data_IF_725696140282
#
_entry.id   IF_725696140282
#
_cell.length_a   1.000
_cell.length_b   1.000
_cell.length_c   1.000
_cell.angle_alpha   90.00
_cell.angle_beta   90.00
_cell.angle_gamma   90.00
#
_symmetry.space_group_name_H-M   'P 1'
#
loop_
_entity.id
_entity.type
_entity.pdbx_description
1 polymer ?
#
# COMPACT_ATOMS: atom_id res chain seq x y z
N UNK A 1 -5.22 11.25 44.96
CA UNK A 1 -4.20 10.56 44.10
C UNK A 1 -4.86 9.10 43.31
N UNK A 2 -5.14 9.27 42.55
CA UNK A 2 -4.33 8.47 41.25
C UNK A 2 -3.79 9.08 39.94
N UNK A 3 -2.60 9.39 39.58
CA UNK A 3 -1.96 9.08 38.14
C UNK A 3 -2.53 9.78 37.30
N UNK A 4 -1.85 10.77 36.58
CA UNK A 4 -1.90 11.81 35.61
C UNK A 4 -1.58 10.64 34.68
N UNK A 5 -2.42 10.35 33.36
CA UNK A 5 -2.27 9.38 32.08
C UNK A 5 -1.73 10.90 30.94
N UNK A 6 -0.87 11.17 31.61
CA UNK A 6 -0.39 11.63 30.02
C UNK A 6 -0.11 11.05 29.20
N UNK A 7 -0.93 11.63 27.77
CA UNK A 7 -0.96 11.22 26.46
C UNK A 7 0.04 11.53 25.78
N UNK A 8 0.95 10.47 26.18
CA UNK A 8 2.43 10.45 25.20
C UNK A 8 1.66 10.95 23.81
N UNK A 9 1.64 11.94 23.48
CA UNK A 9 1.93 12.40 21.99
C UNK A 9 3.42 11.79 21.55
N UNK A 10 3.26 10.36 21.48
CA UNK A 10 4.33 9.91 20.45
C UNK A 10 4.64 11.22 19.35
N UNK A 11 5.48 11.88 19.32
CA UNK A 11 5.59 12.78 18.58
C UNK A 11 6.86 11.95 17.42
N UNK A 12 6.00 11.47 15.88
CA UNK A 12 6.75 10.94 15.16
C UNK A 12 7.40 11.98 14.74
N UNK A 13 9.09 12.16 15.21
CA UNK A 13 9.38 13.13 14.21
C UNK A 13 10.29 12.83 12.93
N UNK A 14 9.41 12.52 12.15
CA UNK A 14 9.18 12.16 10.34
C UNK A 14 9.06 13.53 9.92
N UNK A 15 10.12 13.62 9.14
CA UNK A 15 10.46 15.00 7.93
C UNK A 15 9.62 14.40 7.03
N UNK A 16 9.04 13.38 6.84
CA UNK A 16 7.98 12.74 5.34
C UNK A 16 6.26 12.64 6.02
N UNK A 17 5.86 13.77 6.27
CA UNK A 17 4.29 13.98 6.22
C UNK A 17 3.39 13.04 5.10
N UNK A 18 2.35 12.15 6.17
CA UNK A 18 1.29 11.69 4.85
C UNK A 18 0.45 12.04 3.55
N UNK A 19 0.83 13.17 3.26
CA UNK A 19 0.72 13.76 2.05
C UNK A 19 1.92 13.68 1.18
N UNK A 20 3.16 14.06 1.71
CA UNK A 20 4.21 13.87 1.29
C UNK A 20 4.13 11.98 1.03
N UNK A 21 4.75 11.09 1.49
CA UNK A 21 4.08 10.02 1.26
C UNK A 21 3.18 9.60 -0.34
N UNK A 22 1.85 10.34 0.33
CA UNK A 22 0.91 9.58 -0.70
C UNK A 22 1.56 10.28 -1.61
N UNK A 23 2.31 11.31 -2.17
CA UNK A 23 3.17 12.19 -3.35
C UNK A 23 3.39 11.30 -3.96
N UNK A 24 4.65 10.64 -3.10
CA UNK A 24 5.56 9.81 -3.62
C UNK A 24 4.86 8.46 -4.45
N UNK A 25 4.04 7.72 -3.92
CA UNK A 25 3.22 6.90 -4.13
C UNK A 25 2.58 6.90 -5.33
N UNK A 26 2.03 8.16 -5.55
CA UNK A 26 1.55 8.81 -6.73
C UNK A 26 2.65 9.15 -8.25
N UNK A 27 3.42 9.47 -7.86
CA UNK A 27 4.64 9.71 -8.43
C UNK A 27 5.39 8.89 -9.16
N UNK A 28 4.93 7.71 -8.00
CA UNK A 28 5.63 6.18 -8.34
C UNK A 28 4.46 5.16 -9.63
N UNK A 29 3.50 5.92 -9.72
CA UNK A 29 2.33 4.97 -10.64
C UNK A 29 1.65 3.89 -9.50
N UNK A 30 1.60 4.17 -8.27
CA UNK A 30 1.10 2.87 -7.38
C UNK A 30 0.06 2.76 -7.64
N UNK A 31 -0.91 3.78 -7.19
CA UNK A 31 -2.45 4.16 -7.52
C UNK A 31 -2.52 5.45 -7.55
N UNK A 32 -3.45 5.31 -9.09
CA UNK A 32 -3.90 6.78 -9.42
C UNK A 32 -4.28 6.28 -11.00
N UNK A 33 -3.99 5.52 -11.55
CA UNK A 33 -4.50 4.76 -12.64
C UNK A 33 -5.83 4.35 -12.45
N UNK A 34 -6.74 5.44 -13.18
CA UNK A 34 -8.20 4.59 -13.03
C UNK A 34 -8.48 3.49 -12.90
N UNK A 35 -8.32 2.59 -12.60
CA UNK A 35 -7.89 1.44 -12.48
C UNK A 35 -7.71 0.85 -10.86
N UNK A 36 -7.35 1.85 -10.08
CA UNK A 36 -7.37 1.37 -8.82
C UNK A 36 -8.19 1.26 -7.58
N UNK A 37 -8.90 0.01 -7.51
CA UNK A 37 -10.46 0.16 -7.27
C UNK A 37 -10.55 0.74 -5.95
N UNK A 38 -9.44 1.08 -5.07
CA UNK A 38 -9.08 1.30 -3.31
C UNK A 38 -8.31 2.65 -3.30
N UNK A 39 -8.25 2.80 -2.47
CA UNK A 39 -7.17 4.16 -1.46
C UNK A 39 -6.23 3.10 -1.62
N UNK A 40 -5.07 3.62 -1.38
CA UNK A 40 -3.57 3.59 -0.94
C UNK A 40 -4.14 3.31 1.20
N UNK A 41 -3.47 1.89 1.59
CA UNK A 41 -3.42 1.51 2.62
C UNK A 41 -2.02 2.20 3.05
N UNK A 42 -1.77 3.33 3.99
CA UNK A 42 -0.96 3.70 4.48
C UNK A 42 -0.29 3.07 6.42
N UNK A 43 0.33 2.63 6.67
CA UNK A 43 0.89 1.97 7.64
C UNK A 43 2.42 2.53 8.10
N UNK A 44 2.30 3.40 9.40
CA UNK A 44 3.59 4.03 10.26
C UNK A 44 4.43 2.73 10.53
N UNK A 45 5.84 2.27 10.66
CA UNK A 45 6.53 1.12 11.74
C UNK A 45 7.88 2.34 12.24
N UNK A 46 6.87 2.70 13.69
CA UNK A 46 8.06 3.01 14.43
C UNK A 46 8.85 2.43 14.64
N UNK A 47 9.30 1.70 15.29
CA UNK A 47 10.22 0.87 14.96
C UNK A 47 11.20 0.90 14.14
N UNK A 48 10.79 1.22 13.36
CA UNK A 48 12.13 0.89 12.02
C UNK A 48 11.56 2.75 11.23
N UNK A 49 11.25 3.25 11.58
CA UNK A 49 10.83 4.95 10.99
C UNK A 49 10.76 4.57 9.76
N UNK A 50 10.23 3.95 9.33
CA UNK A 50 9.40 3.75 7.41
C UNK A 50 7.90 3.51 7.55
N UNK A 51 7.21 4.16 6.70
CA UNK A 51 5.90 4.23 6.43
C UNK A 51 5.80 3.19 5.57
N UNK A 52 4.66 2.37 5.65
CA UNK A 52 4.73 1.19 4.31
C UNK A 52 3.17 1.73 3.60
N UNK A 53 3.35 1.96 2.41
CA UNK A 53 2.36 2.05 1.33
C UNK A 53 1.93 0.70 0.57
N UNK A 54 0.63 0.49 0.85
CA UNK A 54 0.25 -1.14 0.34
C UNK A 54 -1.40 -0.62 -0.60
N UNK A 55 -0.86 -0.87 -1.99
CA UNK A 55 -2.14 -0.68 -2.92
C UNK A 55 -2.21 -2.32 -3.62
N UNK A 56 -3.71 -2.24 -4.06
CA UNK A 56 -4.39 -3.35 -3.91
C UNK A 56 -5.14 -3.07 -5.46
N UNK A 57 -4.86 -3.39 -6.61
CA UNK A 57 -5.43 -3.24 -7.75
C UNK A 57 -6.02 -4.79 -7.77
N UNK A 58 -7.28 -4.37 -8.49
CA UNK A 58 -8.09 -5.84 -9.29
C UNK A 58 -8.28 -5.79 -10.59
N UNK A 59 -7.90 -6.94 -11.20
CA UNK A 59 -7.91 -6.73 -12.65
C UNK A 59 -8.97 -8.10 -12.64
N UNK A 60 -9.60 -7.92 -13.56
CA UNK A 60 -10.76 -9.14 -14.12
C UNK A 60 -10.36 -9.61 -15.60
N UNK A 61 -9.88 -10.71 -16.07
CA UNK A 61 -9.37 -11.43 -17.33
C UNK A 61 -10.71 -12.28 -17.59
N UNK A 62 -10.63 -11.88 -19.04
CA UNK A 62 -12.05 -13.00 -20.28
C UNK A 62 -11.50 -14.17 -19.90
N UNK A 63 -12.59 -15.06 -20.40
CA UNK A 63 -12.13 -16.29 -20.72
C UNK A 63 -11.48 -16.25 -21.76
N UNK A 64 -10.18 -17.58 -21.49
CA UNK A 64 -8.71 -18.24 -22.28
C UNK A 64 -7.82 -17.30 -21.69
N UNK A 65 -7.78 -16.24 -20.48
CA UNK A 65 -6.52 -15.86 -19.81
C UNK A 65 -6.11 -16.89 -18.83
N UNK A 66 -6.77 -17.44 -18.27
CA UNK A 66 -6.70 -18.25 -17.37
C UNK A 66 -7.30 -19.75 -17.73
N UNK A 67 -6.07 -20.70 -17.89
CA UNK A 67 -6.43 -21.34 -19.05
C UNK A 67 -6.86 -22.76 -19.02
N UNK A 68 -8.17 -22.48 -17.80
CA UNK A 68 -9.03 -23.66 -17.94
C UNK A 68 -10.73 -22.81 -17.47
N UNK A 69 -10.90 -21.56 -17.20
CA UNK A 69 -12.22 -21.01 -16.47
C UNK A 69 -12.91 -19.94 -17.43
N UNK A 70 -13.95 -19.41 -17.19
CA UNK A 70 -15.09 -18.17 -17.43
C UNK A 70 -14.42 -17.12 -17.33
N UNK A 71 -13.55 -16.88 -16.38
CA UNK A 71 -12.47 -15.93 -16.03
C UNK A 71 -11.38 -15.95 -14.65
N UNK A 72 -10.87 -15.01 -14.76
CA UNK A 72 -9.95 -14.86 -13.60
C UNK A 72 -10.04 -13.49 -13.16
N UNK A 73 -9.59 -13.27 -11.57
CA UNK A 73 -9.76 -12.18 -11.25
C UNK A 73 -7.90 -11.91 -10.21
N UNK A 74 -7.60 -11.04 -11.31
CA UNK A 74 -5.78 -11.01 -10.78
C UNK A 74 -5.80 -10.00 -9.66
N UNK A 75 -5.73 -10.11 -8.69
CA UNK A 75 -5.15 -9.09 -7.68
C UNK A 75 -3.54 -8.89 -7.29
N UNK A 76 -3.54 -7.74 -7.49
CA UNK A 76 -2.23 -7.20 -7.33
C UNK A 76 -1.93 -6.41 -6.48
N UNK A 77 -1.28 -6.76 -5.64
CA UNK A 77 -0.57 -6.27 -4.01
C UNK A 77 0.80 -5.64 -4.65
N UNK A 78 0.88 -4.13 -4.17
CA UNK A 78 1.92 -3.75 -4.06
C UNK A 78 2.44 -2.66 -3.18
N UNK A 79 2.95 -3.42 -2.46
CA UNK A 79 3.64 -2.75 -0.93
C UNK A 79 5.45 -2.06 -1.03
N UNK A 80 5.06 -0.54 -0.94
CA UNK A 80 6.12 0.06 -0.83
C UNK A 80 6.87 0.33 0.56
N UNK A 81 7.91 0.34 0.82
CA UNK A 81 8.47 0.67 1.93
C UNK A 81 9.26 2.07 1.67
N UNK A 82 8.68 3.55 2.61
CA UNK A 82 9.47 4.57 2.44
C UNK A 82 10.00 5.26 3.69
N UNK A 83 11.62 5.54 3.71
CA UNK A 83 12.26 6.21 4.48
C UNK A 83 11.20 7.47 5.15
N UNK A 84 11.14 7.40 6.55
CA UNK A 84 10.89 8.80 7.32
C UNK A 84 11.15 10.31 7.23
N UNK A 85 12.52 9.68 7.10
CA UNK A 85 13.16 11.10 7.22
C UNK A 85 13.51 11.54 5.91
N UNK A 86 14.29 10.85 5.19
CA UNK A 86 14.82 11.00 3.71
C UNK A 86 13.50 10.81 2.55
N UNK A 87 12.72 10.55 2.89
CA UNK A 87 11.45 10.33 2.00
C UNK A 87 11.61 9.60 1.16
N UNK A 88 12.64 8.47 1.38
CA UNK A 88 13.41 8.01 0.21
C UNK A 88 12.79 6.56 0.20
N UNK A 89 12.49 5.86 -0.96
CA UNK A 89 11.94 4.72 -0.94
C UNK A 89 12.85 3.44 -0.84
N UNK A 90 12.68 2.95 0.01
CA UNK A 90 13.74 2.12 0.97
C UNK A 90 13.65 0.17 0.01
N UNK A 91 12.39 -0.03 -0.31
CA UNK A 91 11.75 -1.12 -0.63
C UNK A 91 10.40 -1.10 -1.43
N UNK A 92 10.36 -2.12 -2.71
CA UNK A 92 9.25 -2.36 -2.89
C UNK A 92 9.06 -3.60 -3.41
N UNK A 93 8.20 -4.70 -3.65
CA UNK A 93 7.48 -5.46 -3.37
C UNK A 93 6.14 -5.58 -4.43
N UNK A 94 6.23 -6.33 -4.56
CA UNK A 94 5.17 -6.80 -5.45
C UNK A 94 4.73 -8.12 -5.20
N UNK A 95 3.14 -8.62 -5.37
CA UNK A 95 2.36 -9.89 -5.00
C UNK A 95 1.52 -9.84 -6.37
N UNK A 96 1.29 -11.05 -7.09
CA UNK A 96 0.30 -11.44 -7.53
C UNK A 96 -0.66 -12.46 -6.97
N UNK A 97 -2.01 -12.27 -6.75
CA UNK A 97 -2.68 -13.30 -6.51
C UNK A 97 -3.73 -13.78 -7.33
N UNK A 98 -3.74 -14.91 -7.81
CA UNK A 98 -4.71 -15.00 -9.16
C UNK A 98 -6.06 -16.00 -8.22
N UNK A 99 -7.92 -15.28 -8.24
CA UNK A 99 -8.60 -16.11 -7.86
C UNK A 99 -9.29 -16.37 -9.28
N UNK A 100 -9.39 -17.56 -9.13
CA UNK A 100 -10.59 -18.30 -10.81
C UNK A 100 -11.75 -18.42 -10.03
N UNK A 101 -12.12 -17.94 -10.93
CA UNK A 101 -14.00 -18.07 -11.43
C UNK A 101 -13.88 -19.34 -12.05
N UNK A 102 -14.74 -20.21 -10.65
CA UNK A 102 -14.85 -21.51 -11.24
C UNK A 102 -16.63 -21.57 -11.12
N UNK A 103 -17.12 -21.70 -12.13
CA UNK A 103 -18.76 -21.31 -12.06
C UNK A 103 -18.58 -22.63 -12.98
#
# INVERSE_FOLDING_TARGET
MPHIAGAQKSSINCATDTASIISIAKAKHLYNDSNSNAPPLLTYNAQTDKWMVKTVRYRATRKGKCAKVNGCTICTITTLTIDCHTGKVVDRKKETRKFNNYE
#
